data_IF_017953740360
#
_entry.id   IF_017953740360
#
_cell.length_a   1.000
_cell.length_b   1.000
_cell.length_c   1.000
_cell.angle_alpha   90.00
_cell.angle_beta   90.00
_cell.angle_gamma   90.00
#
_symmetry.space_group_name_H-M   'P 1'
#
loop_
_entity.id
_entity.type
_entity.pdbx_description
1 polymer ?
#
# COMPACT_ATOMS: atom_id res chain seq x y z
N UNK A 1 8.67 -9.88 3.68
CA UNK A 1 9.68 -9.15 3.14
C UNK A 1 9.15 -8.72 2.00
N UNK A 2 9.09 -9.83 0.74
CA UNK A 2 8.71 -9.02 -0.66
C UNK A 2 7.21 -8.89 -0.58
N UNK A 3 6.56 -8.83 -0.02
CA UNK A 3 5.19 -8.36 -0.09
C UNK A 3 5.16 -6.78 0.30
N UNK A 4 5.77 -7.09 1.22
CA UNK A 4 5.60 -5.02 1.95
C UNK A 4 6.05 -4.69 0.98
N UNK A 5 7.78 -4.99 0.25
CA UNK A 5 7.99 -4.09 -0.18
C UNK A 5 8.04 -3.86 -1.74
N UNK A 6 7.17 -5.00 -1.91
CA UNK A 6 6.63 -5.13 -3.62
C UNK A 6 5.38 -3.85 -4.15
N UNK A 7 5.12 -3.09 -2.62
CA UNK A 7 3.99 -1.61 -2.41
C UNK A 7 4.95 -0.75 -2.85
N UNK A 8 6.12 -0.91 -2.81
CA UNK A 8 7.23 0.47 -3.13
C UNK A 8 7.33 0.33 -4.50
N UNK A 9 8.09 -0.67 -4.92
CA UNK A 9 8.21 -0.88 -6.45
C UNK A 9 7.12 -0.51 -7.52
N UNK A 10 6.08 -1.11 -7.23
CA UNK A 10 5.20 -0.74 -8.04
C UNK A 10 4.04 0.29 -7.88
N UNK A 11 3.96 1.28 -6.92
CA UNK A 11 3.17 2.09 -6.81
C UNK A 11 1.37 2.28 -6.45
N UNK A 12 0.55 2.46 -7.75
CA UNK A 12 -0.07 2.12 -7.86
C UNK A 12 -0.49 0.89 -7.99
N UNK A 13 -0.07 -0.28 -8.64
CA UNK A 13 0.26 -1.45 -8.97
C UNK A 13 0.43 -2.47 -7.54
N UNK A 14 0.75 -1.58 -6.54
CA UNK A 14 1.19 -2.12 -5.48
C UNK A 14 0.76 -3.59 -4.80
N UNK A 15 -0.79 -3.80 -5.04
CA UNK A 15 -1.75 -4.55 -4.68
C UNK A 15 -1.57 -5.82 -5.38
N UNK A 16 -1.22 -5.88 -6.47
CA UNK A 16 -0.96 -7.04 -7.28
C UNK A 16 0.01 -8.06 -6.76
N UNK A 17 1.56 -7.61 -6.66
CA UNK A 17 2.38 -8.71 -6.07
C UNK A 17 2.17 -9.16 -4.21
N UNK A 18 1.14 -8.11 -3.82
CA UNK A 18 0.58 -8.63 -2.34
C UNK A 18 -0.44 -9.75 -2.32
N UNK A 19 -1.12 -9.55 -3.27
CA UNK A 19 -2.38 -10.44 -4.10
C UNK A 19 -1.69 -11.90 -4.06
N UNK A 20 -0.70 -11.88 -5.20
CA UNK A 20 -0.17 -12.78 -5.84
C UNK A 20 1.08 -13.74 -4.44
N UNK A 21 1.54 -12.97 -3.70
CA UNK A 21 1.76 -13.72 -2.65
C UNK A 21 0.94 -14.35 -1.68
N UNK A 22 -0.03 -13.60 -1.47
CA UNK A 22 -1.27 -14.25 -0.24
C UNK A 22 -1.82 -15.48 -0.81
N UNK A 23 -2.15 -15.40 -2.49
CA UNK A 23 -2.94 -16.62 -3.21
C UNK A 23 -2.16 -17.66 -3.19
N UNK A 24 -0.30 -17.59 -3.48
CA UNK A 24 0.95 -18.40 -3.14
C UNK A 24 0.62 -19.12 -2.27
N UNK A 25 0.84 -17.83 -1.26
CA UNK A 25 0.88 -18.76 0.34
C UNK A 25 0.21 -18.61 1.31
N UNK A 26 -1.00 -18.77 1.31
CA UNK A 26 -2.17 -18.82 1.30
C UNK A 26 -2.32 -20.41 2.44
N UNK A 27 -1.83 -21.28 1.77
CA UNK A 27 -2.01 -22.74 1.99
C UNK A 27 -0.96 -23.12 3.12
N UNK A 28 0.22 -22.89 2.79
CA UNK A 28 1.62 -22.86 3.50
C UNK A 28 1.71 -22.64 4.71
N UNK A 29 1.44 -21.51 5.53
CA UNK A 29 1.15 -20.81 6.76
C UNK A 29 0.47 -19.97 7.19
N UNK A 30 0.01 -20.46 8.51
CA UNK A 30 -0.73 -19.05 9.15
C UNK A 30 -0.14 -17.93 9.16
N UNK A 31 0.98 -18.15 9.74
CA UNK A 31 1.69 -16.26 9.95
C UNK A 31 1.94 -16.05 8.40
N UNK A 32 2.26 -16.83 7.70
CA UNK A 32 2.51 -15.77 6.33
C UNK A 32 1.40 -15.58 5.71
N UNK A 33 0.14 -16.54 5.69
CA UNK A 33 -1.09 -15.63 5.61
C UNK A 33 -1.30 -14.70 6.12
N UNK A 34 -1.47 -14.24 7.53
CA UNK A 34 -1.90 -12.98 8.25
C UNK A 34 -1.16 -11.67 7.71
N UNK A 35 0.05 -11.95 7.35
CA UNK A 35 1.31 -10.88 6.88
C UNK A 35 0.64 -10.69 5.54
N UNK A 36 0.64 -11.85 4.90
CA UNK A 36 0.59 -11.33 3.25
C UNK A 36 -1.12 -10.95 3.22
N UNK A 37 -2.62 -10.86 4.27
CA UNK A 37 -3.53 -10.44 3.86
C UNK A 37 -3.18 -9.06 4.65
N UNK A 38 -2.44 -8.75 5.83
CA UNK A 38 -2.35 -7.77 5.95
C UNK A 38 -1.61 -6.71 5.35
N UNK A 39 -0.82 -7.03 4.16
CA UNK A 39 0.07 -6.47 3.44
C UNK A 39 -1.26 -5.63 2.50
N UNK A 40 -2.00 -7.14 1.94
CA UNK A 40 -3.04 -6.62 0.77
C UNK A 40 -3.93 -5.51 0.90
N UNK A 41 -4.47 -5.64 2.58
CA UNK A 41 -5.42 -4.95 3.28
C UNK A 41 -4.65 -3.45 3.06
N UNK A 42 -3.53 -3.38 3.58
CA UNK A 42 -2.77 -2.00 3.28
C UNK A 42 -2.46 -1.44 2.21
N UNK A 43 -2.45 -2.22 1.36
CA UNK A 43 -2.48 -1.54 -0.31
C UNK A 43 -3.48 -1.35 -0.88
N UNK A 44 -4.44 -2.23 -0.80
CA UNK A 44 -6.09 -2.06 -0.80
C UNK A 44 -6.37 -0.53 -0.16
N UNK A 45 -6.30 0.06 1.01
CA UNK A 45 -6.57 1.02 1.94
C UNK A 45 -5.59 2.04 0.84
N UNK A 46 -4.36 1.78 0.48
CA UNK A 46 -4.01 3.00 0.08
C UNK A 46 -4.09 3.41 -1.25
N UNK A 47 -4.76 2.02 -2.19
CA UNK A 47 -5.27 2.84 -3.34
C UNK A 47 -6.35 4.33 -3.47
N UNK A 48 -7.27 3.83 -2.17
CA UNK A 48 -8.18 5.14 -2.24
C UNK A 48 -7.34 6.22 -2.38
N UNK A 49 -6.60 7.45 -0.83
CA UNK A 49 -5.91 8.14 -0.79
C UNK A 49 -5.07 8.49 -2.32
N UNK A 50 -4.31 7.24 -3.25
CA UNK A 50 -4.29 7.49 -4.35
C UNK A 50 -4.88 8.21 -5.66
N UNK A 51 -6.38 7.65 -5.67
CA UNK A 51 -6.97 7.72 -6.59
C UNK A 51 -8.04 9.09 -6.49
N UNK A 52 -8.16 9.69 -4.77
CA UNK A 52 -8.25 11.19 -4.79
C UNK A 52 -7.09 11.88 -5.75
N UNK A 53 -5.73 11.30 -4.78
CA UNK A 53 -4.90 12.71 -5.12
C UNK A 53 -4.67 12.57 -6.54
N UNK A 54 -4.60 11.23 -7.38
CA UNK A 54 -4.96 11.69 -9.23
C UNK A 54 -6.09 12.26 -9.63
N UNK A 55 -7.50 12.45 -9.12
CA UNK A 55 -8.14 13.22 -8.95
C UNK A 55 -7.91 14.75 -9.11
N UNK A 56 -7.46 15.02 -7.91
CA UNK A 56 -7.54 16.17 -8.01
C UNK A 56 -6.20 16.54 -8.92
N UNK A 57 -5.25 15.95 -9.17
CA UNK A 57 -3.84 16.12 -9.89
C UNK A 57 -4.62 16.60 -11.31
N UNK A 58 -5.71 15.49 -11.62
CA UNK A 58 -5.66 15.91 -13.28
C UNK A 58 -7.14 17.15 -13.39
N UNK A 59 -7.57 17.07 -12.07
CA UNK A 59 -8.55 18.21 -12.10
C UNK A 59 -8.19 19.33 -12.11
N UNK A 60 -7.07 19.46 -11.06
CA UNK A 60 -6.74 21.17 -10.87
C UNK A 60 -5.55 21.48 -12.35
N UNK A 61 -4.96 19.94 -12.99
CA UNK A 61 -4.43 20.15 -14.54
C UNK A 61 -5.12 20.50 -15.66
N UNK A 62 -6.65 20.29 -15.48
CA UNK A 62 -7.52 20.44 -16.36
C UNK A 62 -7.92 22.22 -15.99
N UNK A 63 -8.62 22.37 -15.44
CA UNK A 63 -8.95 23.54 -14.47
C UNK A 63 -8.41 24.38 -14.61
N UNK A 64 -7.17 24.49 -13.66
CA UNK A 64 -6.70 25.15 -12.97
C UNK A 64 -4.83 25.06 -13.18
N UNK A 65 -3.94 25.13 -14.12
CA UNK A 65 -3.11 24.58 -14.79
C UNK A 65 -1.90 24.77 -13.20
N UNK A 66 -1.55 26.09 -13.29
CA UNK A 66 -1.16 26.73 -12.41
C UNK A 66 -0.51 26.09 -11.05
N UNK A 67 -1.96 25.60 -10.40
CA UNK A 67 -2.42 24.89 -9.43
C UNK A 67 -1.98 23.72 -9.29
N UNK A 68 -1.71 22.44 -10.78
CA UNK A 68 -1.77 21.41 -10.42
C UNK A 68 -0.70 20.62 -9.93
N UNK A 69 0.58 21.20 -9.11
CA UNK A 69 1.28 21.02 -8.32
C UNK A 69 0.87 20.17 -6.87
N UNK A 70 -0.29 20.71 -6.80
CA UNK A 70 -0.94 20.32 -5.62
C UNK A 70 -1.37 19.09 -5.14
N UNK A 71 -1.50 18.33 -6.38
CA UNK A 71 -2.19 17.15 -6.93
C UNK A 71 -0.77 15.72 -6.94
N UNK A 72 0.34 16.51 -7.98
CA UNK A 72 1.35 15.50 -7.15
C UNK A 72 2.33 15.93 -6.39
N UNK A 73 2.39 17.21 -5.15
CA UNK A 73 2.73 16.54 -3.49
C UNK A 73 1.77 15.40 -3.00
N UNK A 74 0.49 15.74 -2.83
CA UNK A 74 -0.39 14.59 -2.61
C UNK A 74 0.03 12.90 -2.73
N UNK A 75 0.51 12.94 -3.99
CA UNK A 75 1.06 12.01 -4.72
C UNK A 75 2.13 11.35 -3.85
N UNK A 76 3.37 12.21 -3.67
CA UNK A 76 4.40 12.03 -3.18
C UNK A 76 4.21 11.73 -1.93
N UNK A 77 3.74 12.21 -0.88
CA UNK A 77 3.14 12.34 0.38
C UNK A 77 2.13 10.93 0.36
N UNK A 78 1.23 10.36 0.05
CA UNK A 78 0.71 8.82 -0.46
C UNK A 78 2.19 8.31 -0.37
N UNK A 79 2.91 8.05 -1.32
CA UNK A 79 3.89 7.51 -1.67
C UNK A 79 4.77 7.79 -0.45
N UNK A 80 5.54 8.52 0.41
CA UNK A 80 6.36 8.28 1.38
C UNK A 80 6.01 7.43 2.99
N UNK A 81 4.30 7.92 2.88
CA UNK A 81 3.71 6.99 3.61
C UNK A 81 3.44 5.55 3.00
N UNK A 82 3.10 5.15 2.36
CA UNK A 82 3.69 3.81 1.81
C UNK A 82 4.89 3.38 2.35
N UNK A 83 6.05 3.73 1.90
CA UNK A 83 7.34 3.52 2.20
C UNK A 83 7.36 2.95 3.54
N UNK A 84 7.06 4.06 4.40
CA UNK A 84 7.03 4.17 5.85
C UNK A 84 6.53 2.83 6.70
N UNK A 85 5.31 2.93 6.00
CA UNK A 85 4.43 1.37 6.58
C UNK A 85 5.00 0.15 5.91
N UNK A 86 5.17 -0.08 4.82
CA UNK A 86 6.08 -0.78 4.23
C UNK A 86 7.10 -1.80 5.14
N UNK A 87 7.94 -0.54 5.42
CA UNK A 87 9.40 -1.29 6.05
C UNK A 87 9.09 -1.07 7.82
N UNK A 88 8.24 -1.08 7.96
CA UNK A 88 7.52 -1.26 9.39
C UNK A 88 6.94 -2.74 9.32
N UNK A 89 5.89 -2.94 8.76
CA UNK A 89 5.20 -4.11 8.45
C UNK A 89 6.59 -5.13 7.86
N UNK A 90 7.62 -5.10 7.12
CA UNK A 90 8.50 -5.93 7.11
C UNK A 90 9.09 -6.08 8.29
N UNK A 91 9.33 -5.09 8.93
CA UNK A 91 10.67 -5.06 10.55
C UNK A 91 9.79 -5.87 11.16
N UNK A 92 8.46 -5.96 11.80
CA UNK A 92 7.84 -6.62 12.22
C UNK A 92 7.50 -8.27 11.72
N UNK A 93 7.38 -8.62 10.83
CA UNK A 93 7.49 -9.71 9.78
C UNK A 93 8.61 -10.03 9.99
N UNK A 94 10.07 -9.84 10.10
CA UNK A 94 11.51 -10.22 10.44
C UNK A 94 11.92 -10.21 12.02
N UNK A 95 11.25 -9.65 12.95
CA UNK A 95 11.08 -10.09 14.17
C UNK A 95 10.23 -11.70 14.56
N UNK A 96 9.36 -11.70 13.77
CA UNK A 96 8.93 -13.08 14.09
C UNK A 96 7.13 -12.83 14.96
N UNK A 97 7.05 -11.47 14.99
CA UNK A 97 5.77 -10.54 15.52
C UNK A 97 4.61 -10.57 14.55
N UNK A 98 3.65 -10.66 15.36
CA UNK A 98 2.45 -10.73 14.65
C UNK A 98 1.54 -9.46 14.21
N UNK A 99 2.73 -8.22 13.54
CA UNK A 99 2.26 -7.08 13.01
C UNK A 99 0.90 -6.83 12.66
N UNK A 100 0.40 -5.90 13.38
CA UNK A 100 -0.87 -5.18 12.39
C UNK A 100 -0.68 -3.47 11.86
N UNK A 101 -1.33 -3.56 10.95
CA UNK A 101 -1.26 -2.22 10.46
C UNK A 101 -2.17 -1.31 11.18
N UNK A 102 -1.87 -0.10 12.08
CA UNK A 102 -2.40 0.48 12.42
C UNK A 102 -3.91 1.34 12.03
N UNK A 103 -3.36 1.84 10.45
CA UNK A 103 -4.60 2.34 9.67
C UNK A 103 -4.63 1.75 8.09
N UNK A 104 -5.51 0.37 8.58
CA UNK A 104 -5.87 -0.56 7.59
C UNK A 104 -7.64 -0.71 7.73
N UNK A 105 -7.87 -0.84 6.40
CA UNK A 105 -9.20 -1.62 6.00
C UNK A 105 -9.05 -3.00 5.75
N UNK A 106 -9.66 -4.11 6.69
CA UNK A 106 -9.44 -5.06 6.66
C UNK A 106 -10.73 -5.91 5.42
N UNK A 107 -10.38 -6.11 4.25
CA UNK A 107 -11.10 -6.80 3.45
C UNK A 107 -11.13 -7.91 3.66
N UNK A 108 -9.75 -8.14 3.67
CA UNK A 108 -9.03 -10.28 3.30
C UNK A 108 -9.34 -10.35 4.51
N UNK A 109 -8.94 -11.68 4.93
CA UNK A 109 -9.13 -12.59 6.68
C UNK A 109 -8.00 -13.62 5.88
#
# INVERSE_FOLDING_TARGET
>A
MIAHLSGIIMACLGWLPALIVFQVKKTHSAYVRHHASEALNFQLTLLIPYALSWIVFLGLGVFYPDQSWIGSVLIAVFWAVAILFGVLGSLGANKGAWYRYPVVIRLVK
#
